data_IF_546406067494
#
_entry.id   IF_546406067494
#
_cell.length_a   1.000
_cell.length_b   1.000
_cell.length_c   1.000
_cell.angle_alpha   90.00
_cell.angle_beta   90.00
_cell.angle_gamma   90.00
#
_symmetry.space_group_name_H-M   'P 1'
#
loop_
_entity.id
_entity.type
_entity.pdbx_description
1 polymer ?
#
# COMPACT_ATOMS: atom_id res chain seq x y z
N UNK A 1 -5.71 -7.45 7.78
CA UNK A 1 -4.71 -5.79 7.72
C UNK A 1 -3.37 -6.47 7.39
N UNK A 2 -3.26 -5.41 6.24
CA UNK A 2 -1.62 -5.73 5.75
C UNK A 2 -1.33 -4.78 6.18
N UNK A 3 0.53 -5.28 6.62
CA UNK A 3 1.70 -4.35 6.97
C UNK A 3 1.94 -4.00 5.35
N UNK A 4 2.24 -2.34 5.57
CA UNK A 4 3.24 -1.79 4.50
C UNK A 4 4.42 -2.37 4.47
N UNK A 5 4.89 -2.54 3.69
CA UNK A 5 7.16 -2.56 3.60
C UNK A 5 7.26 -1.50 2.86
N UNK A 6 8.95 -1.69 3.76
CA UNK A 6 9.90 -0.93 2.61
C UNK A 6 10.24 -1.76 1.19
N UNK A 7 10.35 -0.30 0.17
CA UNK A 7 10.99 -1.09 -1.38
C UNK A 7 11.82 -2.17 -1.29
N UNK A 8 12.71 -2.34 0.01
CA UNK A 8 13.96 -3.04 0.25
C UNK A 8 13.33 -4.79 0.51
N UNK A 9 12.29 -4.45 2.00
CA UNK A 9 12.01 -5.64 2.49
C UNK A 9 10.66 -6.21 1.24
N UNK A 10 10.18 -5.55 0.18
CA UNK A 10 9.58 -5.87 -0.12
C UNK A 10 10.46 -6.82 -1.85
N UNK A 11 11.30 -6.10 -1.93
CA UNK A 11 12.48 -6.89 -2.83
C UNK A 11 12.62 -8.02 -2.74
N UNK A 12 13.12 -8.37 -1.23
CA UNK A 12 13.73 -9.73 -1.01
C UNK A 12 12.68 -10.65 -1.05
N UNK A 13 11.24 -10.21 -0.20
CA UNK A 13 10.58 -10.81 -0.10
C UNK A 13 9.69 -11.58 -1.49
N UNK A 14 9.85 -10.57 -2.07
CA UNK A 14 8.94 -10.63 -3.78
C UNK A 14 10.04 -10.49 -5.05
N UNK A 15 11.50 -11.07 -5.14
CA UNK A 15 12.17 -11.28 -5.86
C UNK A 15 11.70 -11.46 -7.63
N UNK A 16 10.71 -12.00 -7.99
CA UNK A 16 9.64 -12.06 -9.26
C UNK A 16 9.14 -11.03 -9.58
N UNK A 17 8.68 -10.18 -8.42
CA UNK A 17 7.66 -8.94 -8.98
C UNK A 17 8.34 -7.69 -9.50
N UNK A 18 8.34 -7.15 -10.18
CA UNK A 18 9.21 -6.18 -10.66
C UNK A 18 8.70 -4.89 -10.56
N UNK A 19 9.48 -3.91 -10.00
CA UNK A 19 9.31 -2.44 -9.25
C UNK A 19 9.89 -1.20 -9.77
N UNK A 20 10.89 -1.47 -11.10
CA UNK A 20 11.13 -0.73 -11.88
C UNK A 20 9.69 0.51 -12.23
N UNK A 21 10.54 2.07 -12.17
CA UNK A 21 9.44 2.99 -11.80
C UNK A 21 7.95 2.87 -11.22
N UNK A 22 8.15 2.26 -10.05
CA UNK A 22 7.94 2.41 -8.55
C UNK A 22 8.26 2.57 -7.53
N UNK A 23 9.23 3.64 -7.97
CA UNK A 23 10.32 4.14 -6.58
C UNK A 23 9.44 5.83 -6.10
N UNK A 24 8.53 6.08 -6.12
CA UNK A 24 7.70 7.33 -5.58
C UNK A 24 7.12 6.55 -4.44
N UNK A 25 7.64 7.35 -3.20
CA UNK A 25 7.44 7.32 -2.05
C UNK A 25 5.96 7.35 -2.06
N UNK A 26 5.23 7.47 -2.56
CA UNK A 26 3.43 7.71 -2.21
C UNK A 26 2.68 6.35 -2.83
N UNK A 27 3.36 5.30 -2.99
CA UNK A 27 3.43 3.69 -3.50
C UNK A 27 3.88 2.96 -2.29
N UNK A 28 2.89 2.11 -2.01
CA UNK A 28 2.63 1.13 -0.89
C UNK A 28 3.08 -0.31 -0.93
N UNK A 29 3.94 -0.95 -1.17
CA UNK A 29 4.13 -2.36 -1.45
C UNK A 29 3.64 -3.27 0.08
N UNK A 30 2.55 -3.98 -0.01
CA UNK A 30 1.90 -4.85 0.29
C UNK A 30 2.75 -6.34 0.73
N UNK A 31 2.34 -6.65 2.22
CA UNK A 31 3.22 -7.99 2.65
C UNK A 31 2.73 -8.74 1.64
N UNK A 32 1.42 -9.37 1.18
CA UNK A 32 1.26 -9.71 0.29
C UNK A 32 1.21 -9.90 -0.67
N UNK A 33 2.33 -9.25 -1.25
CA UNK A 33 2.68 -9.08 -2.90
C UNK A 33 2.27 -7.72 -3.88
N UNK A 34 0.84 -7.61 -3.30
CA UNK A 34 0.55 -6.26 -4.26
C UNK A 34 0.98 -5.23 -3.53
N UNK A 35 0.94 -4.17 -4.97
CA UNK A 35 1.51 -2.92 -5.23
C UNK A 35 0.32 -1.94 -5.09
N UNK A 36 0.29 -0.92 -3.96
CA UNK A 36 -1.03 -0.27 -4.79
C UNK A 36 -0.54 1.19 -4.53
N UNK A 37 -0.36 1.52 -6.19
CA UNK A 37 -0.24 2.44 -6.92
C UNK A 37 -1.02 3.89 -6.34
N UNK A 38 -0.27 4.97 -6.19
CA UNK A 38 -0.57 6.28 -6.06
C UNK A 38 -1.99 6.71 -7.07
N UNK A 39 -1.61 6.30 -8.38
CA UNK A 39 -2.63 6.82 -9.63
C UNK A 39 -3.49 5.85 -8.91
N UNK A 40 -4.01 4.83 -8.41
CA UNK A 40 -5.14 3.99 -8.40
C UNK A 40 -5.86 4.21 -6.92
N UNK A 41 -5.71 5.60 -6.48
CA UNK A 41 -6.13 6.30 -5.69
C UNK A 41 -7.47 7.01 -5.58
N UNK A 42 -8.69 6.48 -5.39
CA UNK A 42 -9.61 7.53 -5.09
C UNK A 42 -10.13 8.43 -4.15
N UNK A 43 -9.24 8.75 -3.41
CA UNK A 43 -9.66 9.24 -2.45
C UNK A 43 -9.97 8.62 -0.72
N UNK A 44 -10.48 7.46 -1.21
CA UNK A 44 -10.78 6.86 0.27
C UNK A 44 -9.87 5.26 0.04
N UNK A 45 -10.10 4.82 -1.35
CA UNK A 45 -8.92 3.41 -1.43
C UNK A 45 -8.39 3.25 -2.88
N UNK A 46 -7.91 2.35 -3.09
CA UNK A 46 -6.56 1.91 -3.83
C UNK A 46 -7.39 0.76 -4.75
N UNK A 47 -7.94 0.89 -6.29
CA UNK A 47 -8.56 0.47 -7.30
C UNK A 47 -7.87 -0.54 -7.90
N UNK A 48 -7.03 -2.09 -8.09
CA UNK A 48 -6.06 -2.33 -8.64
C UNK A 48 -6.91 -3.04 -10.14
N UNK A 49 -5.99 -2.69 -11.23
CA UNK A 49 -6.71 -3.27 -12.54
C UNK A 49 -6.89 -4.75 -12.57
N UNK A 50 -6.71 -5.52 -11.17
CA UNK A 50 -7.12 -6.91 -11.11
C UNK A 50 -8.62 -7.25 -10.52
N UNK A 51 -9.52 -5.87 -10.33
CA UNK A 51 -10.41 -5.85 -9.44
C UNK A 51 -10.26 -5.54 -7.50
N UNK A 52 -9.64 -6.11 -6.79
CA UNK A 52 -9.30 -6.15 -5.88
C UNK A 52 -9.36 -4.73 -5.55
N UNK A 53 -9.62 -4.20 -4.08
CA UNK A 53 -9.21 -2.93 -3.44
C UNK A 53 -9.03 -2.97 -1.79
N UNK A 54 -7.71 -1.92 -1.80
CA UNK A 54 -7.40 -1.80 -0.73
C UNK A 54 -7.74 -0.33 0.00
N UNK A 55 -8.20 -0.64 1.19
CA UNK A 55 -8.49 0.82 1.97
C UNK A 55 -7.53 1.17 3.29
N UNK A 56 -7.00 2.07 3.60
CA UNK A 56 -5.72 2.09 5.01
C UNK A 56 -6.78 2.08 6.09
N UNK A 57 -6.21 1.77 6.82
CA UNK A 57 -6.66 1.62 8.32
C UNK A 57 -5.86 2.57 9.15
N UNK A 58 -6.88 3.92 9.58
CA UNK A 58 -5.93 5.21 10.52
C UNK A 58 -6.04 4.53 12.06
N UNK A 59 -4.77 5.12 12.44
CA UNK A 59 -5.10 5.19 13.88
C UNK A 59 -4.97 6.62 14.35
N UNK A 60 -6.05 7.17 15.27
CA UNK A 60 -5.89 8.42 15.50
C UNK A 60 -5.12 8.49 16.53
N UNK A 61 -3.87 9.46 16.10
CA UNK A 61 -2.94 10.15 17.11
C UNK A 61 -3.23 10.88 18.15
N UNK A 62 -4.02 12.13 17.56
CA UNK A 62 -4.79 13.31 17.81
C UNK A 62 -5.90 14.06 17.10
N UNK A 63 -6.38 14.98 16.95
CA UNK A 63 -7.45 15.61 16.97
C UNK A 63 -7.44 15.71 15.80
N UNK A 64 -6.35 15.94 15.26
CA UNK A 64 -6.39 15.98 13.34
C UNK A 64 -5.23 15.44 12.97
N UNK A 65 -4.41 14.26 13.76
CA UNK A 65 -3.39 13.73 13.28
C UNK A 65 -3.82 11.98 13.40
N UNK A 66 -3.59 11.32 12.28
CA UNK A 66 -4.13 9.96 12.06
C UNK A 66 -2.49 9.36 11.29
N UNK A 67 -2.30 8.53 11.44
CA UNK A 67 -1.39 7.38 11.20
C UNK A 67 -2.13 6.24 10.36
N UNK A 68 -1.31 6.01 9.21
CA UNK A 68 -2.08 4.66 8.41
C UNK A 68 -0.56 3.20 9.48
N UNK A 69 -1.73 2.48 9.85
CA UNK A 69 -1.31 1.14 10.74
C UNK A 69 -1.02 0.08 9.67
N UNK A 70 -1.89 0.29 8.38
CA UNK A 70 -2.17 -0.92 7.77
C UNK A 70 -3.14 -0.58 6.75
N UNK A 71 -3.25 -2.14 5.82
CA UNK A 71 -4.47 -2.37 4.86
C UNK A 71 -5.65 -3.14 4.56
N UNK A 72 -6.49 -3.17 4.50
CA UNK A 72 -7.93 -4.06 4.50
C UNK A 72 -8.26 -3.99 2.75
N UNK A 73 -8.22 -5.21 2.46
CA UNK A 73 -8.92 -5.84 1.15
C UNK A 73 -10.15 -5.65 1.56
N UNK A 74 -11.24 -5.22 0.81
CA UNK A 74 -12.55 -5.12 0.59
C UNK A 74 -13.36 -6.15 -0.22
#
# INVERSE_FOLDING_TARGET
>A
MLKGLTLTEFKEKFPQVSTYGLEDPLNVFLENGEILIEREWNGEKYILGNGKSYRPVYRQLDEDDYEIIGYIED
#
